data_IF_595953223217
#
_entry.id   IF_595953223217
#
_cell.length_a   1.000
_cell.length_b   1.000
_cell.length_c   1.000
_cell.angle_alpha   90.00
_cell.angle_beta   90.00
_cell.angle_gamma   90.00
#
_symmetry.space_group_name_H-M   'P 1'
#
loop_
_entity.id
_entity.type
_entity.pdbx_description
1 polymer ?
#
# COMPACT_ATOMS: atom_id res chain seq x y z
N UNK A 1 -14.44 -52.02 -5.80
CA UNK A 1 -13.21 -51.18 -5.74
C UNK A 1 -13.49 -49.83 -6.07
N UNK A 2 -13.92 -48.38 -5.72
CA UNK A 2 -14.20 -47.40 -6.27
C UNK A 2 -13.08 -46.67 -6.71
N UNK A 3 -12.66 -46.13 -8.01
CA UNK A 3 -11.83 -45.33 -8.66
C UNK A 3 -12.03 -44.08 -7.99
N UNK A 4 -11.05 -43.39 -7.97
CA UNK A 4 -10.46 -42.05 -7.05
C UNK A 4 -10.73 -41.43 -8.81
N UNK A 5 -12.07 -40.17 -8.73
CA UNK A 5 -11.98 -39.28 -9.36
C UNK A 5 -10.64 -38.22 -8.98
N UNK A 6 -10.20 -37.20 -10.43
CA UNK A 6 -9.61 -36.69 -9.86
C UNK A 6 -9.43 -35.09 -8.80
N UNK A 7 -9.10 -35.38 -7.92
CA UNK A 7 -8.87 -34.41 -6.77
C UNK A 7 -8.72 -33.13 -7.20
N UNK A 8 -9.85 -32.19 -7.06
CA UNK A 8 -9.83 -31.07 -7.09
C UNK A 8 -8.41 -30.39 -6.20
N UNK A 9 -7.55 -30.57 -6.56
CA UNK A 9 -6.65 -29.03 -5.60
C UNK A 9 -7.41 -28.14 -5.06
N UNK A 10 -6.96 -27.78 -3.38
CA UNK A 10 -7.85 -26.81 -3.17
C UNK A 10 -6.71 -25.63 -3.65
N UNK A 11 -8.30 -24.62 -3.97
CA UNK A 11 -7.51 -23.50 -4.21
C UNK A 11 -7.19 -23.14 -3.28
N UNK A 12 -5.62 -23.05 -3.07
CA UNK A 12 -5.36 -22.29 -1.88
C UNK A 12 -5.15 -20.95 -2.13
N UNK A 13 -5.76 -20.65 -0.43
CA UNK A 13 -6.32 -18.49 -0.52
C UNK A 13 -4.99 -18.79 0.21
N UNK A 14 -4.03 -17.60 -0.26
CA UNK A 14 -3.14 -16.84 0.62
C UNK A 14 -1.34 -18.37 0.23
N UNK A 15 -0.37 -17.75 0.40
CA UNK A 15 1.04 -18.81 0.44
C UNK A 15 1.65 -18.11 -1.32
N UNK A 16 3.13 -18.56 -0.52
CA UNK A 16 4.14 -18.40 -1.39
C UNK A 16 4.04 -19.40 -2.75
N UNK A 17 3.28 -19.30 -3.70
CA UNK A 17 3.15 -20.80 -4.70
C UNK A 17 4.73 -20.45 -5.37
N UNK A 18 4.29 -22.35 -5.26
CA UNK A 18 5.39 -22.88 -5.69
C UNK A 18 5.88 -23.29 -7.44
N UNK A 19 5.67 -21.92 -8.19
CA UNK A 19 5.70 -21.74 -9.20
C UNK A 19 7.04 -21.05 -9.61
N UNK A 20 7.86 -21.07 -10.97
CA UNK A 20 8.76 -19.74 -11.41
C UNK A 20 8.27 -19.08 -12.22
N UNK A 21 7.55 -19.24 -12.75
CA UNK A 21 7.10 -18.65 -14.44
C UNK A 21 6.29 -17.33 -13.91
N UNK A 22 5.94 -16.32 -14.12
CA UNK A 22 4.71 -15.13 -14.83
C UNK A 22 4.32 -15.00 -15.62
N UNK A 23 3.21 -14.90 -16.19
CA UNK A 23 2.50 -14.73 -17.60
C UNK A 23 2.06 -13.28 -17.76
N UNK A 24 2.10 -12.80 -18.48
CA UNK A 24 2.13 -11.06 -18.84
C UNK A 24 1.06 -11.41 -19.34
N UNK A 25 -0.34 -10.64 -19.47
CA UNK A 25 -1.46 -10.65 -20.65
C UNK A 25 -1.44 -8.95 -20.68
N UNK A 26 -1.67 -7.91 -21.70
CA UNK A 26 -1.48 -6.78 -21.45
C UNK A 26 -1.71 -6.33 -22.81
N UNK A 27 -2.21 -5.03 -22.91
CA UNK A 27 -2.42 -3.72 -24.00
C UNK A 27 -0.81 -3.27 -24.40
N UNK A 28 -0.80 -1.57 -24.83
CA UNK A 28 0.31 -2.05 -24.41
C UNK A 28 1.60 -0.98 -23.86
N UNK A 29 0.77 -0.59 -22.96
CA UNK A 29 1.77 -0.35 -21.66
C UNK A 29 2.05 -1.41 -21.07
N UNK A 30 1.99 -2.40 -20.68
CA UNK A 30 2.45 -4.33 -20.46
C UNK A 30 3.05 -4.43 -21.66
N UNK A 31 3.66 -4.64 -22.98
CA UNK A 31 3.76 -4.56 -24.26
C UNK A 31 5.06 -4.00 -24.05
N UNK A 32 5.65 -2.87 -22.88
CA UNK A 32 6.37 -1.78 -23.04
C UNK A 32 6.48 -0.73 -23.84
N UNK A 33 5.45 0.25 -23.84
CA UNK A 33 5.37 1.17 -24.55
C UNK A 33 5.44 2.52 -24.18
N UNK A 34 6.44 3.16 -24.40
CA UNK A 34 7.11 4.28 -23.16
C UNK A 34 8.00 4.06 -22.73
N UNK A 35 8.28 2.90 -22.56
CA UNK A 35 9.81 2.56 -21.85
C UNK A 35 11.13 2.62 -23.33
N UNK A 36 11.91 3.15 -22.62
CA UNK A 36 13.29 3.48 -23.58
C UNK A 36 13.73 1.87 -23.85
N UNK A 37 13.48 0.91 -23.01
CA UNK A 37 14.50 -0.72 -23.83
C UNK A 37 13.01 -1.67 -22.74
N UNK A 38 13.04 -2.89 -23.29
CA UNK A 38 12.13 -3.96 -23.14
C UNK A 38 12.75 -4.25 -21.27
N UNK A 39 13.93 -3.96 -21.27
CA UNK A 39 14.25 -4.32 -19.46
C UNK A 39 13.40 -3.38 -18.71
N UNK A 40 12.98 -2.03 -19.22
CA UNK A 40 12.23 -0.98 -18.32
C UNK A 40 10.92 -1.03 -18.11
N UNK A 41 10.07 -1.91 -19.05
CA UNK A 41 8.70 -1.91 -19.11
C UNK A 41 8.33 -2.81 -17.51
N UNK A 42 7.45 -2.46 -17.00
CA UNK A 42 6.94 -2.90 -15.87
C UNK A 42 6.82 -4.22 -15.50
N UNK A 43 6.61 -4.98 -16.71
CA UNK A 43 6.75 -6.44 -16.59
C UNK A 43 7.92 -7.17 -16.49
N UNK A 44 8.68 -6.66 -16.86
CA UNK A 44 10.17 -6.75 -16.87
C UNK A 44 10.86 -7.09 -15.81
N UNK A 45 10.50 -5.67 -14.96
CA UNK A 45 10.66 -5.14 -13.40
C UNK A 45 9.92 -5.52 -12.28
N UNK A 46 8.68 -6.45 -12.90
CA UNK A 46 8.18 -7.04 -11.94
C UNK A 46 8.27 -8.36 -11.48
N UNK A 47 8.62 -9.07 -12.97
CA UNK A 47 9.43 -10.41 -12.57
C UNK A 47 10.41 -10.45 -12.11
N UNK A 48 11.60 -9.44 -12.77
CA UNK A 48 12.67 -9.41 -11.73
C UNK A 48 12.59 -9.58 -10.39
N UNK A 49 11.99 -8.29 -9.92
CA UNK A 49 12.14 -8.22 -8.52
C UNK A 49 10.99 -9.06 -7.82
N UNK A 50 10.42 -10.10 -8.48
CA UNK A 50 9.42 -11.29 -7.64
C UNK A 50 10.40 -12.53 -7.55
N UNK A 51 11.85 -12.60 -8.75
CA UNK A 51 12.53 -13.43 -9.20
C UNK A 51 11.87 -14.85 -10.17
N UNK A 52 11.06 -14.53 -10.97
CA UNK A 52 10.03 -15.14 -11.25
C UNK A 52 10.57 -14.87 -12.97
N UNK A 53 11.00 -16.19 -13.94
CA UNK A 53 10.99 -15.91 -14.90
C UNK A 53 9.52 -15.25 -15.90
N UNK A 54 9.95 -14.09 -16.47
CA UNK A 54 8.67 -13.78 -17.51
C UNK A 54 8.19 -14.65 -18.78
N UNK A 55 6.84 -14.57 -19.45
CA UNK A 55 6.59 -15.08 -20.38
C UNK A 55 5.34 -13.95 -20.50
N UNK A 56 5.78 -13.07 -21.56
CA UNK A 56 5.01 -11.90 -21.70
C UNK A 56 4.20 -11.68 -23.05
N UNK A 57 2.97 -12.02 -23.34
CA UNK A 57 1.88 -12.15 -24.44
C UNK A 57 1.06 -10.45 -24.78
N UNK A 58 2.16 -9.60 -24.25
CA UNK A 58 0.97 -8.19 -24.35
C UNK A 58 1.05 -8.00 -25.86
N UNK A 59 0.29 -6.91 -26.34
CA UNK A 59 0.11 -6.51 -27.77
C UNK A 59 -0.15 -5.02 -27.52
N UNK A 60 0.75 -4.42 -28.32
CA UNK A 60 0.34 -2.49 -28.93
C UNK A 60 -1.14 -1.87 -28.92
N UNK A 61 -1.63 -3.40 -29.55
CA UNK A 61 -2.88 -2.71 -29.77
C UNK A 61 -3.98 -3.80 -29.60
N UNK A 62 -3.74 -4.34 -28.27
CA UNK A 62 -4.86 -5.12 -27.40
C UNK A 62 -5.23 -3.74 -26.19
N UNK A 63 -6.58 -3.62 -26.09
CA UNK A 63 -7.44 -3.36 -25.30
C UNK A 63 -8.09 -4.00 -24.11
N UNK A 64 -9.03 -4.23 -23.30
CA UNK A 64 -9.80 -5.34 -22.52
C UNK A 64 -11.16 -5.33 -23.54
N UNK A 65 -11.60 -4.94 -24.21
CA UNK A 65 -12.61 -4.33 -25.42
C UNK A 65 -12.37 -5.20 -26.05
N UNK A 66 -10.80 -5.11 -26.27
CA UNK A 66 -10.63 -5.39 -28.03
C UNK A 66 -9.23 -6.48 -28.09
N UNK A 67 -9.13 -7.64 -27.98
CA UNK A 67 -7.69 -8.15 -28.22
C UNK A 67 -7.16 -8.81 -26.88
N UNK A 68 -7.68 -8.74 -26.12
CA UNK A 68 -6.88 -9.15 -24.45
C UNK A 68 -7.52 -10.85 -24.28
N UNK A 69 -8.43 -11.00 -24.82
CA UNK A 69 -8.79 -12.28 -24.25
C UNK A 69 -7.65 -13.33 -25.87
N UNK A 70 -7.47 -12.73 -26.94
CA UNK A 70 -6.70 -13.44 -28.01
C UNK A 70 -5.89 -13.52 -27.30
N UNK A 71 -5.07 -12.55 -26.15
CA UNK A 71 -3.48 -12.47 -26.02
C UNK A 71 -3.47 -14.15 -24.67
N UNK A 72 -4.63 -13.81 -24.17
CA UNK A 72 -5.02 -15.05 -23.14
C UNK A 72 -5.13 -16.52 -24.10
N UNK A 73 -5.25 -16.43 -25.10
CA UNK A 73 -5.34 -17.82 -26.06
C UNK A 73 -3.87 -18.14 -26.32
N UNK A 74 -3.33 -16.82 -26.96
CA UNK A 74 -1.87 -16.92 -27.25
C UNK A 74 -0.90 -17.47 -25.86
N UNK A 75 -1.41 -17.44 -24.71
CA UNK A 75 -0.37 -17.58 -23.90
C UNK A 75 -1.10 -19.10 -23.33
N UNK A 76 -2.10 -19.52 -23.66
CA UNK A 76 -2.31 -20.81 -23.54
C UNK A 76 -2.18 -22.16 -24.43
N UNK A 77 -1.54 -21.43 -25.53
CA UNK A 77 -1.07 -22.20 -26.42
C UNK A 77 0.66 -22.21 -26.95
N UNK A 78 0.81 -21.66 -25.92
CA UNK A 78 2.20 -21.40 -25.72
C UNK A 78 2.92 -22.86 -25.56
N UNK A 79 3.58 -23.90 -25.99
CA UNK A 79 3.96 -25.23 -25.27
C UNK A 79 5.56 -25.06 -24.97
N UNK A 80 6.31 -23.78 -24.69
CA UNK A 80 7.83 -23.62 -24.59
C UNK A 80 7.73 -23.69 -23.55
N UNK A 81 6.88 -23.74 -22.71
CA UNK A 81 7.24 -23.71 -20.85
C UNK A 81 5.82 -24.70 -20.70
N UNK A 82 6.32 -25.17 -19.04
CA UNK A 82 5.01 -26.29 -18.41
C UNK A 82 4.44 -25.14 -17.49
N UNK A 83 3.20 -25.32 -18.16
CA UNK A 83 2.02 -24.45 -17.74
C UNK A 83 1.61 -24.71 -16.05
N UNK A 84 2.13 -25.55 -15.53
CA UNK A 84 2.26 -25.78 -13.88
C UNK A 84 3.59 -24.63 -12.82
N UNK A 85 4.25 -24.39 -13.91
CA UNK A 85 4.91 -23.80 -13.47
C UNK A 85 4.83 -22.29 -13.42
N UNK A 86 3.52 -21.88 -13.33
CA UNK A 86 3.48 -20.62 -13.53
C UNK A 86 2.60 -20.53 -12.15
N UNK A 87 3.50 -19.26 -11.44
CA UNK A 87 2.86 -18.92 -10.69
C UNK A 87 2.32 -18.25 -10.32
N UNK A 88 2.13 -16.85 -11.44
CA UNK A 88 1.22 -15.68 -11.57
C UNK A 88 0.73 -15.60 -13.12
N UNK A 89 -0.62 -14.96 -13.12
CA UNK A 89 -1.11 -14.49 -14.04
C UNK A 89 -1.41 -13.03 -14.15
N UNK A 90 -0.83 -12.04 -14.79
CA UNK A 90 -1.46 -10.62 -14.44
C UNK A 90 -1.64 -10.26 -15.98
N UNK A 91 -3.11 -9.98 -15.41
CA UNK A 91 -4.21 -9.21 -16.46
C UNK A 91 -4.37 -7.45 -16.37
N UNK A 92 -3.81 -7.22 -17.38
CA UNK A 92 -3.17 -5.45 -17.57
C UNK A 92 -3.64 -4.64 -18.27
N UNK A 93 -4.86 -3.60 -18.21
CA UNK A 93 -4.95 -3.43 -19.42
C UNK A 93 -6.88 -2.34 -18.91
N UNK A 94 -7.24 -1.54 -19.64
CA UNK A 94 -8.21 -1.00 -19.40
C UNK A 94 -8.26 0.68 -19.16
N UNK A 95 -7.22 1.28 -19.42
CA UNK A 95 -7.05 2.56 -19.80
C UNK A 95 -7.21 3.22 -21.38
N UNK A 96 -6.95 2.18 -22.14
CA UNK A 96 -6.58 2.44 -23.53
C UNK A 96 -8.21 2.33 -23.96
N UNK A 97 -9.60 1.98 -23.09
CA UNK A 97 -11.00 1.25 -23.68
C UNK A 97 -11.25 2.42 -23.53
N UNK A 98 -12.10 3.21 -24.44
CA UNK A 98 -13.31 4.44 -24.19
C UNK A 98 -14.18 3.53 -23.70
N UNK A 99 -15.57 4.83 -22.83
CA UNK A 99 -16.35 4.76 -22.08
C UNK A 99 -17.61 3.75 -22.60
N UNK A 100 -17.45 4.23 -24.11
CA UNK A 100 -18.55 3.34 -25.38
C UNK A 100 -18.10 1.77 -25.21
N UNK A 101 -16.90 1.12 -24.75
CA UNK A 101 -17.08 0.04 -25.05
C UNK A 101 -17.04 -0.70 -23.80
N UNK A 102 -17.89 0.00 -22.45
CA UNK A 102 -17.94 -0.17 -21.39
C UNK A 102 -18.15 -1.69 -21.50
N UNK A 103 -19.99 -1.88 -21.92
CA UNK A 103 -20.46 -3.59 -22.03
C UNK A 103 -19.20 -4.33 -22.58
N UNK A 104 -18.73 -4.07 -23.12
CA UNK A 104 -17.63 -5.28 -23.92
C UNK A 104 -16.54 -5.43 -22.67
N UNK A 105 -16.04 -4.21 -22.12
CA UNK A 105 -15.21 -4.29 -21.08
C UNK A 105 -15.35 -5.45 -19.80
N UNK A 106 -16.76 -5.24 -19.28
CA UNK A 106 -17.28 -5.99 -18.37
C UNK A 106 -17.26 -7.50 -18.61
N UNK A 107 -17.97 -7.85 -19.95
CA UNK A 107 -17.73 -9.94 -20.21
C UNK A 107 -16.33 -10.25 -20.50
N UNK A 108 -15.68 -8.97 -21.05
CA UNK A 108 -14.67 -9.71 -21.45
C UNK A 108 -13.54 -9.56 -20.56
N UNK A 109 -13.67 -8.65 -19.66
CA UNK A 109 -12.73 -8.91 -18.39
C UNK A 109 -13.05 -10.47 -17.62
N UNK A 110 -14.48 -10.88 -17.40
CA UNK A 110 -14.89 -12.02 -16.50
C UNK A 110 -13.84 -13.39 -17.69
N UNK A 111 -14.48 -13.36 -18.71
CA UNK A 111 -13.60 -13.84 -19.93
C UNK A 111 -11.97 -14.03 -19.54
N UNK A 112 -11.41 -13.24 -19.77
CA UNK A 112 -10.16 -13.19 -19.71
C UNK A 112 -9.56 -13.79 -18.61
N UNK A 113 -10.04 -13.62 -17.34
CA UNK A 113 -10.04 -14.39 -16.08
C UNK A 113 -10.23 -15.92 -16.26
N UNK A 114 -11.34 -16.15 -16.64
CA UNK A 114 -11.85 -17.47 -17.24
C UNK A 114 -10.89 -18.74 -17.52
N UNK A 115 -10.12 -17.48 -18.74
CA UNK A 115 -9.82 -18.23 -19.69
C UNK A 115 -8.25 -18.66 -19.40
N UNK A 116 -7.83 -18.10 -18.82
CA UNK A 116 -6.41 -17.63 -17.84
C UNK A 116 -6.74 -19.12 -16.70
N UNK A 117 -7.77 -18.65 -16.06
CA UNK A 117 -7.68 -20.05 -15.46
C UNK A 117 -8.09 -21.47 -15.29
N UNK A 118 -8.46 -21.69 -17.03
CA UNK A 118 -8.51 -23.02 -17.00
C UNK A 118 -6.92 -23.13 -17.77
N UNK A 119 -6.57 -22.35 -18.54
CA UNK A 119 -5.14 -22.30 -18.49
C UNK A 119 -4.13 -23.02 -18.09
N UNK A 120 -3.85 -21.99 -16.89
CA UNK A 120 -3.06 -21.69 -15.63
C UNK A 120 -3.82 -22.65 -14.13
N UNK A 121 -4.34 -23.64 -13.95
CA UNK A 121 -4.80 -23.91 -12.43
C UNK A 121 -3.99 -23.82 -11.44
N UNK A 122 -3.23 -23.63 -11.31
CA UNK A 122 -2.38 -23.82 -10.55
C UNK A 122 -2.10 -22.29 -10.13
N UNK A 123 -1.96 -20.87 -10.97
CA UNK A 123 -1.36 -19.74 -10.59
C UNK A 123 -2.55 -19.01 -10.03
N UNK A 124 -2.01 -17.92 -9.38
CA UNK A 124 -2.55 -16.68 -8.67
C UNK A 124 -3.42 -15.63 -10.17
N UNK A 125 -4.22 -15.60 -10.12
CA UNK A 125 -4.56 -14.28 -10.97
C UNK A 125 -4.87 -13.37 -10.86
N UNK A 126 -3.98 -12.17 -11.21
CA UNK A 126 -4.15 -10.93 -10.85
C UNK A 126 -4.64 -9.77 -11.73
N UNK A 127 -5.43 -8.98 -11.55
CA UNK A 127 -6.53 -8.32 -12.65
C UNK A 127 -5.49 -6.58 -12.23
N UNK A 128 -4.62 -6.07 -12.89
CA UNK A 128 -3.60 -4.81 -12.70
C UNK A 128 -4.81 -4.05 -13.64
N UNK A 129 -5.41 -3.35 -12.77
CA UNK A 129 -6.76 -2.51 -13.70
C UNK A 129 -6.30 -1.26 -14.50
N UNK A 130 -6.06 -0.43 -15.27
CA UNK A 130 -6.14 1.10 -16.13
C UNK A 130 -4.61 1.34 -15.60
N UNK A 131 -3.29 0.61 -15.78
CA UNK A 131 -1.61 1.13 -15.88
C UNK A 131 -1.65 2.21 -16.91
N UNK A 132 -1.50 3.77 -16.72
CA UNK A 132 -0.70 4.34 -17.34
C UNK A 132 -0.83 5.79 -16.61
N UNK A 133 -0.47 6.64 -17.29
CA UNK A 133 -0.89 8.20 -17.06
C UNK A 133 -1.84 8.51 -17.24
N UNK A 134 -2.19 9.90 -16.63
CA UNK A 134 -3.66 10.52 -16.55
C UNK A 134 -3.52 11.72 -16.75
N UNK A 135 -2.31 12.45 -17.24
CA UNK A 135 -1.75 13.25 -17.09
C UNK A 135 -2.46 14.19 -18.91
N UNK A 136 -3.24 14.75 -18.50
CA UNK A 136 -3.28 15.67 -19.84
C UNK A 136 -4.64 15.14 -20.18
N UNK A 137 -5.57 14.51 -19.39
CA UNK A 137 -7.09 13.96 -19.28
C UNK A 137 -7.79 15.14 -18.70
N UNK A 138 -8.82 15.62 -19.41
CA UNK A 138 -9.93 16.29 -19.02
C UNK A 138 -10.91 15.45 -18.13
N UNK A 139 -11.57 16.50 -17.57
CA UNK A 139 -12.74 15.85 -16.41
C UNK A 139 -13.67 14.74 -16.87
N UNK A 140 -13.62 14.99 -18.11
CA UNK A 140 -14.65 13.64 -18.51
C UNK A 140 -14.12 12.15 -18.61
N UNK A 141 -13.06 12.75 -19.06
CA UNK A 141 -12.41 11.60 -19.63
C UNK A 141 -11.49 10.94 -18.14
N UNK A 142 -11.26 11.36 -17.60
CA UNK A 142 -11.24 11.21 -15.70
C UNK A 142 -12.11 10.20 -15.30
N UNK A 143 -13.04 10.67 -15.44
CA UNK A 143 -14.68 9.91 -14.93
C UNK A 143 -14.67 9.01 -15.29
N UNK A 144 -14.96 8.86 -17.22
CA UNK A 144 -14.97 7.88 -17.78
C UNK A 144 -13.74 6.34 -17.69
N UNK A 145 -12.77 7.03 -17.53
CA UNK A 145 -11.80 6.02 -17.30
C UNK A 145 -11.32 5.19 -15.56
N UNK A 146 -11.83 6.50 -14.72
CA UNK A 146 -12.87 5.91 -13.17
C UNK A 146 -13.70 4.70 -13.74
N UNK A 147 -14.88 4.96 -14.74
CA UNK A 147 -16.21 3.78 -14.57
C UNK A 147 -15.43 2.78 -15.15
N UNK A 148 -14.48 2.61 -16.14
CA UNK A 148 -13.96 1.37 -16.95
C UNK A 148 -13.02 0.70 -16.04
N UNK A 149 -11.96 1.18 -15.37
CA UNK A 149 -11.75 0.70 -14.48
C UNK A 149 -11.95 0.17 -13.19
N UNK A 150 -13.23 0.95 -12.49
CA UNK A 150 -14.17 0.65 -11.54
C UNK A 150 -14.98 -1.24 -11.83
N UNK A 151 -15.43 -1.42 -13.01
CA UNK A 151 -16.08 -1.89 -13.58
C UNK A 151 -15.24 -3.29 -13.63
N UNK A 152 -13.87 -3.38 -14.26
CA UNK A 152 -13.07 -4.39 -14.26
C UNK A 152 -12.54 -4.91 -12.85
N UNK A 153 -12.05 -3.64 -11.54
CA UNK A 153 -11.99 -4.62 -10.64
C UNK A 153 -13.11 -5.05 -10.21
N UNK A 154 -14.62 -4.61 -10.23
CA UNK A 154 -15.66 -5.58 -9.89
C UNK A 154 -15.48 -7.05 -10.47
N UNK A 155 -15.40 -7.18 -11.96
CA UNK A 155 -15.17 -8.03 -12.66
C UNK A 155 -14.47 -9.42 -12.10
N UNK A 156 -12.85 -8.58 -12.04
CA UNK A 156 -12.02 -9.48 -11.31
C UNK A 156 -12.35 -9.83 -9.42
N UNK A 157 -12.92 -9.30 -8.76
CA UNK A 157 -13.26 -9.69 -7.42
C UNK A 157 -14.25 -10.96 -7.30
N UNK A 158 -14.91 -10.50 -8.30
CA UNK A 158 -16.33 -11.99 -8.38
C UNK A 158 -15.31 -12.91 -9.15
N UNK A 159 -14.24 -12.87 -9.65
CA UNK A 159 -14.04 -14.30 -10.54
C UNK A 159 -12.55 -14.50 -9.70
N UNK A 160 -12.55 -14.38 -8.23
CA UNK A 160 -11.57 -14.55 -7.24
C UNK A 160 -9.60 -14.06 -7.89
N UNK A 161 -9.98 -13.06 -8.02
CA UNK A 161 -8.73 -12.22 -8.85
C UNK A 161 -8.39 -11.28 -7.96
N UNK A 162 -7.26 -11.26 -7.80
CA UNK A 162 -6.24 -10.27 -7.03
C UNK A 162 -6.49 -8.79 -7.88
N UNK A 163 -7.09 -7.97 -7.34
CA UNK A 163 -7.55 -6.74 -7.99
C UNK A 163 -6.94 -5.34 -7.63
N UNK A 164 -5.95 -5.21 -8.70
CA UNK A 164 -5.21 -4.36 -8.03
C UNK A 164 -5.39 -3.03 -9.23
N UNK A 165 -5.50 -2.29 -8.40
CA UNK A 165 -6.10 -0.15 -9.38
C UNK A 165 -4.82 0.26 -9.88
N UNK A 166 -4.15 0.38 -10.90
CA UNK A 166 -3.12 0.68 -11.26
C UNK A 166 -3.52 2.09 -11.85
N UNK A 167 -4.60 2.28 -12.01
CA UNK A 167 -4.95 3.78 -12.79
C UNK A 167 -4.77 5.90 -11.80
N UNK A 168 -4.38 4.71 -10.52
CA UNK A 168 -4.18 5.84 -9.27
C UNK A 168 -2.47 6.24 -9.36
N UNK A 169 -1.06 5.04 -9.87
CA UNK A 169 -0.05 4.81 -9.30
C UNK A 169 0.36 6.31 -10.12
N UNK A 170 0.31 5.98 -11.28
CA UNK A 170 0.99 7.47 -11.96
C UNK A 170 0.20 8.81 -12.12
N UNK A 171 -1.13 8.71 -11.62
CA UNK A 171 -2.55 9.70 -11.47
C UNK A 171 -2.28 11.10 -12.89
N UNK A 172 -1.73 12.14 -12.33
CA UNK A 172 -1.44 13.33 -13.03
C UNK A 172 0.19 13.97 -13.14
N UNK A 173 0.56 12.91 -12.48
CA UNK A 173 2.63 13.47 -12.78
C UNK A 173 3.23 12.91 -13.79
N UNK A 174 2.94 14.67 -14.43
CA UNK A 174 3.87 14.67 -15.77
C UNK A 174 4.99 14.15 -16.29
N UNK A 175 6.02 13.67 -15.23
CA UNK A 175 7.16 13.36 -14.75
C UNK A 175 7.62 11.84 -14.83
N UNK A 176 5.85 11.22 -14.59
CA UNK A 176 6.52 9.45 -15.01
C UNK A 176 5.81 9.36 -16.54
N UNK A 177 5.26 10.27 -17.30
CA UNK A 177 4.81 10.33 -18.82
C UNK A 177 6.20 10.55 -19.93
N UNK A 178 5.21 9.38 -20.70
CA UNK A 178 6.19 9.83 -21.82
C UNK A 178 5.73 10.23 -23.02
N UNK A 179 4.10 9.44 -23.46
CA UNK A 179 3.21 10.60 -23.97
C UNK A 179 1.55 10.34 -24.12
N UNK A 180 0.84 11.42 -23.81
CA UNK A 180 -0.20 10.41 -23.45
C UNK A 180 -0.51 9.25 -22.25
N UNK A 181 -1.25 8.52 -22.27
CA UNK A 181 -1.57 7.74 -21.62
C UNK A 181 0.20 6.71 -21.01
N UNK A 182 0.71 6.96 -22.14
CA UNK A 182 2.34 6.31 -22.14
C UNK A 182 3.38 6.43 -21.10
N UNK A 183 3.89 5.37 -19.73
CA UNK A 183 4.45 6.02 -18.80
C UNK A 183 5.88 5.79 -19.51
N UNK A 184 6.86 6.56 -19.00
CA UNK A 184 8.28 6.45 -19.13
C UNK A 184 8.73 5.49 -18.14
N UNK A 185 10.13 5.39 -18.45
CA UNK A 185 10.69 4.27 -17.51
C UNK A 185 10.33 4.60 -16.09
N UNK A 186 10.29 5.62 -15.20
CA UNK A 186 9.73 5.82 -13.98
C UNK A 186 8.82 5.44 -13.78
N UNK A 187 7.55 5.74 -14.98
CA UNK A 187 6.59 5.47 -14.86
C UNK A 187 6.32 3.70 -14.92
N UNK A 188 6.89 3.06 -15.60
CA UNK A 188 7.18 1.50 -15.45
C UNK A 188 7.45 0.99 -14.26
N UNK A 189 8.09 1.88 -13.52
CA UNK A 189 9.23 1.35 -12.30
C UNK A 189 8.40 1.23 -11.46
N UNK A 190 7.65 2.41 -11.31
CA UNK A 190 6.03 2.70 -10.32
C UNK A 190 4.89 2.02 -10.73
N UNK A 191 4.63 1.19 -11.94
CA UNK A 191 3.79 0.63 -12.26
C UNK A 191 3.78 -1.11 -11.75
N UNK A 192 5.19 -1.27 -11.78
CA UNK A 192 6.08 -2.23 -11.62
C UNK A 192 6.01 -2.63 -9.88
N UNK A 193 6.34 -2.04 -8.57
CA UNK A 193 6.62 -1.80 -7.29
C UNK A 193 4.75 -1.94 -7.06
N UNK A 194 4.36 -1.16 -7.47
CA UNK A 194 2.81 -1.51 -6.87
C UNK A 194 2.05 -2.79 -7.44
N UNK A 195 2.82 -3.67 -8.14
CA UNK A 195 2.61 -5.17 -8.67
C UNK A 195 3.41 -5.86 -7.75
N UNK A 196 4.45 -5.76 -7.14
CA UNK A 196 5.21 -6.16 -6.53
C UNK A 196 4.45 -6.37 -5.35
N UNK A 197 4.66 -5.28 -4.55
CA UNK A 197 3.61 -4.89 -3.46
C UNK A 197 2.90 -5.51 -3.42
N UNK A 198 1.46 -5.76 -3.66
CA UNK A 198 0.57 -6.20 -4.04
C UNK A 198 0.35 -7.68 -3.82
N UNK A 199 1.76 -8.11 -4.77
CA UNK A 199 1.74 -9.41 -4.61
C UNK A 199 2.42 -10.16 -3.29
N UNK A 200 3.38 -9.33 -2.67
CA UNK A 200 4.38 -9.84 -1.43
C UNK A 200 3.08 -9.37 -0.30
N UNK A 201 2.19 -8.20 -0.43
CA UNK A 201 0.78 -8.51 0.26
C UNK A 201 -0.18 -9.74 0.33
N UNK A 202 -0.48 -10.20 -0.78
CA UNK A 202 -1.26 -11.63 -1.15
C UNK A 202 -0.35 -12.51 -0.72
N UNK A 203 0.71 -12.57 -0.54
CA UNK A 203 1.69 -13.46 0.07
C UNK A 203 1.65 -13.55 1.70
N UNK A 204 1.72 -12.07 2.14
CA UNK A 204 1.92 -12.04 3.65
C UNK A 204 0.79 -12.14 4.33
N UNK A 205 -0.47 -12.31 3.70
CA UNK A 205 -1.55 -12.50 4.55
C UNK A 205 -1.56 -14.40 5.28
N UNK A 206 -2.03 -14.07 6.49
CA UNK A 206 -1.64 -15.37 6.76
C UNK A 206 -3.07 -16.66 6.25
N UNK A 207 -2.07 -17.37 6.26
CA UNK A 207 -3.26 -18.98 5.57
C UNK A 207 -4.29 -18.83 6.59
N UNK A 208 -5.76 -18.58 6.43
CA UNK A 208 -6.42 -19.21 6.96
C UNK A 208 -6.41 -20.49 7.06
N UNK A 209 -6.35 -21.04 7.94
CA UNK A 209 -6.57 -22.78 8.00
C UNK A 209 -7.96 -22.92 7.42
N UNK A 210 -8.27 -23.80 7.08
CA UNK A 210 -9.10 -24.44 6.08
C UNK A 210 -10.59 -24.36 7.19
N UNK A 211 -11.46 -23.65 7.16
CA UNK A 211 -12.61 -23.15 7.51
C UNK A 211 -13.48 -24.57 7.28
N UNK A 212 -13.64 -25.15 7.75
CA UNK A 212 -13.84 -26.80 7.99
C UNK A 212 -15.45 -25.77 8.15
N UNK A 213 -16.15 -26.02 6.77
CA UNK A 213 -17.69 -25.24 6.44
C UNK A 213 -18.29 -26.07 7.96
N UNK A 214 -18.84 -26.02 9.15
CA UNK A 214 -19.31 -26.28 10.36
C UNK A 214 -20.97 -25.88 10.14
N UNK A 215 -20.98 -26.13 8.60
CA UNK A 215 -22.75 -25.97 8.45
C UNK A 215 -23.05 -27.37 7.96
N UNK A 216 -23.71 -28.28 8.28
CA UNK A 216 -24.55 -29.58 7.79
C UNK A 216 -25.77 -28.42 7.17
N UNK A 217 -25.28 -28.26 5.69
CA UNK A 217 -26.81 -28.28 5.09
C UNK A 217 -27.38 -29.78 5.31
N UNK A 218 -28.01 -30.27 5.68
CA UNK A 218 -28.89 -31.41 5.45
C UNK A 218 -29.33 -31.32 3.99
N UNK A 219 -29.02 -32.42 3.34
CA UNK A 219 -29.47 -32.43 2.07
C UNK A 219 -30.89 -32.71 1.97
N UNK A 220 -31.70 -32.05 2.00
CA UNK A 220 -32.86 -31.79 2.25
C UNK A 220 -33.13 -30.79 0.88
N UNK A 221 -33.23 -30.45 -0.09
CA UNK A 221 -33.17 -29.20 -1.39
C UNK A 221 -33.04 -29.92 -2.22
N UNK A 222 -32.20 -30.96 -3.02
CA UNK A 222 -31.93 -31.75 -3.96
C UNK A 222 -32.79 -32.86 -4.23
N UNK A 223 -33.75 -33.09 -3.27
CA UNK A 223 -34.48 -34.33 -3.65
C UNK A 223 -36.11 -34.00 -4.19
N UNK A 224 -36.26 -32.33 -3.93
CA UNK A 224 -37.72 -31.92 -4.63
C UNK A 224 -37.99 -31.48 -6.15
N UNK A 225 -36.51 -30.62 -6.29
CA UNK A 225 -36.81 -30.16 -7.29
C UNK A 225 -36.10 -31.46 -8.61
N UNK A 226 -35.63 -32.75 -8.17
CA UNK A 226 -35.68 -33.46 -9.19
C UNK A 226 -36.88 -34.54 -9.17
N UNK A 227 -37.59 -34.63 -8.24
CA UNK A 227 -38.65 -35.20 -8.23
C UNK A 227 -39.97 -34.50 -8.86
N UNK A 228 -40.07 -33.01 -8.84
CA UNK A 228 -41.11 -32.78 -10.19
C UNK A 228 -40.57 -32.91 -11.72
N UNK A 229 -38.81 -32.76 -11.70
CA UNK A 229 -39.01 -32.51 -13.09
C UNK A 229 -38.87 -33.73 -13.95
N UNK A 230 -38.93 -35.25 -12.93
CA UNK A 230 -39.38 -36.53 -12.97
C UNK A 230 -40.20 -36.77 -13.69
N UNK A 231 -41.52 -36.62 -12.55
CA UNK A 231 -42.52 -36.54 -12.55
C UNK A 231 -43.18 -35.56 -14.23
N UNK A 232 -42.74 -34.89 -14.77
CA UNK A 232 -43.25 -33.67 -15.59
C UNK A 232 -42.72 -34.49 -16.60
N UNK A 233 -41.16 -34.73 -16.84
CA UNK A 233 -40.76 -35.91 -18.52
C UNK A 233 -41.66 -36.93 -18.23
N UNK A 234 -42.01 -38.03 -17.24
CA UNK A 234 -42.90 -38.99 -17.12
C UNK A 234 -44.33 -39.10 -17.72
N UNK A 235 -44.89 -37.75 -17.10
CA UNK A 235 -46.12 -37.55 -17.46
C UNK A 235 -46.13 -37.22 -19.53
N UNK A 236 -45.15 -36.50 -19.71
CA UNK A 236 -45.11 -35.88 -21.11
C UNK A 236 -44.57 -36.81 -21.95
N UNK A 237 -43.71 -37.99 -21.61
CA UNK A 237 -43.80 -39.07 -22.36
C UNK A 237 -44.64 -39.88 -23.03
N UNK A 238 -45.93 -40.11 -21.80
CA UNK A 238 -46.59 -40.83 -21.51
C UNK A 238 -48.05 -40.56 -22.26
N UNK A 239 -47.93 -39.11 -22.75
CA UNK A 239 -48.66 -38.29 -23.21
C UNK A 239 -48.55 -37.93 -24.92
N UNK A 240 -47.01 -38.31 -25.07
CA UNK A 240 -46.94 -38.30 -26.57
C UNK A 240 -46.43 -39.33 -27.36
N UNK A 241 -47.33 -41.20 -26.33
CA UNK A 241 -47.34 -41.79 -27.17
C UNK A 241 -48.57 -42.02 -27.50
N UNK A 242 -49.41 -41.16 -26.92
CA UNK A 242 -50.89 -41.64 -27.03
C UNK A 242 -51.45 -40.80 -28.11
N UNK A 243 -50.75 -39.88 -28.60
CA UNK A 243 -51.38 -38.94 -29.60
C UNK A 243 -50.85 -38.20 -30.46
N UNK A 244 -50.77 -39.01 -31.63
CA UNK A 244 -50.30 -38.58 -32.58
C UNK A 244 -51.68 -38.07 -34.16
N UNK A 245 -51.67 -36.71 -33.89
CA UNK A 245 -52.23 -36.83 -35.21
C UNK A 245 -51.30 -35.68 -36.15
N UNK A 246 -51.41 -36.27 -37.17
CA UNK A 246 -51.45 -35.43 -38.78
C UNK A 246 -51.51 -33.95 -38.85
N UNK A 247 -50.63 -32.83 -39.44
CA UNK A 247 -51.43 -31.49 -39.99
C UNK A 247 -50.50 -30.82 -39.71
N UNK A 248 -49.93 -30.26 -40.50
CA UNK A 248 -48.76 -29.48 -40.53
C UNK A 248 -49.01 -28.13 -40.17
N UNK A 249 -49.99 -27.50 -39.65
CA UNK A 249 -50.55 -26.30 -39.50
C UNK A 249 -50.70 -25.58 -37.51
N UNK A 250 -50.81 -26.97 -37.19
CA UNK A 250 -50.99 -27.51 -35.54
C UNK A 250 -49.52 -27.19 -35.54
N UNK A 251 -48.47 -27.60 -35.99
CA UNK A 251 -47.10 -27.82 -35.50
C UNK A 251 -46.62 -26.31 -35.60
N UNK A 252 -46.74 -25.41 -36.69
CA UNK A 252 -46.41 -24.12 -36.07
C UNK A 252 -46.86 -23.55 -35.03
N UNK A 253 -47.86 -23.57 -34.57
CA UNK A 253 -48.89 -23.13 -33.21
C UNK A 253 -48.10 -23.57 -32.07
N UNK A 254 -47.62 -24.95 -31.94
CA UNK A 254 -47.25 -25.33 -31.29
C UNK A 254 -45.79 -24.58 -30.97
N UNK A 255 -44.87 -25.05 -32.10
CA UNK A 255 -43.93 -24.31 -32.16
C UNK A 255 -43.13 -22.94 -31.55
N UNK A 256 -44.49 -22.10 -32.20
CA UNK A 256 -44.73 -21.08 -31.51
C UNK A 256 -44.77 -20.78 -30.06
N UNK A 257 -45.96 -21.63 -29.38
CA UNK A 257 -46.18 -21.31 -28.27
C UNK A 257 -44.77 -22.23 -27.65
N UNK A 258 -44.27 -23.15 -27.81
CA UNK A 258 -42.62 -23.83 -27.31
C UNK A 258 -42.08 -22.63 -27.03
N UNK A 259 -41.84 -21.51 -28.18
CA UNK A 259 -40.93 -20.67 -28.88
C UNK A 259 -41.06 -19.57 -27.29
N UNK A 260 -42.54 -19.20 -27.51
CA UNK A 260 -42.74 -18.22 -26.55
C UNK A 260 -42.61 -18.77 -25.04
N UNK A 261 -43.34 -20.15 -24.64
CA UNK A 261 -42.83 -20.57 -23.02
C UNK A 261 -41.66 -20.73 -23.02
N UNK A 262 -40.17 -20.98 -23.86
CA UNK A 262 -38.80 -20.80 -23.92
C UNK A 262 -38.57 -19.40 -23.48
N UNK A 263 -39.09 -18.74 -24.20
CA UNK A 263 -39.14 -17.20 -23.84
C UNK A 263 -39.24 -16.72 -22.50
N UNK A 264 -40.69 -16.96 -22.35
CA UNK A 264 -40.89 -16.63 -21.10
C UNK A 264 -40.17 -17.20 -19.82
N UNK A 265 -39.84 -18.44 -19.72
CA UNK A 265 -39.08 -19.72 -19.23
C UNK A 265 -37.54 -18.37 -18.90
N UNK A 266 -37.16 -18.09 -19.94
CA UNK A 266 -35.63 -17.43 -19.88
C UNK A 266 -35.51 -15.54 -19.11
N UNK A 267 -37.01 -15.09 -19.96
CA UNK A 267 -37.08 -14.29 -19.60
C UNK A 267 -37.27 -14.20 -17.32
N UNK A 268 -37.74 -14.92 -17.19
CA UNK A 268 -37.87 -15.06 -15.79
C UNK A 268 -37.18 -15.86 -14.92
N UNK A 269 -36.13 -16.40 -15.53
CA UNK A 269 -34.60 -16.54 -14.67
C UNK A 269 -33.25 -15.57 -15.24
N UNK A 270 -34.10 -14.79 -15.97
CA UNK A 270 -33.27 -13.80 -16.14
C UNK A 270 -33.55 -12.24 -14.84
N UNK A 271 -34.63 -12.50 -14.79
CA UNK A 271 -35.45 -11.26 -13.95
C UNK A 271 -35.06 -11.92 -12.37
N UNK A 272 -35.10 -13.36 -12.30
CA UNK A 272 -34.55 -13.87 -11.14
C UNK A 272 -32.93 -13.58 -10.79
N UNK A 273 -32.49 -13.61 -11.88
CA UNK A 273 -30.98 -13.52 -11.82
C UNK A 273 -30.74 -12.11 -11.28
N UNK A 274 -31.20 -11.43 -12.11
CA UNK A 274 -30.96 -9.43 -11.23
C UNK A 274 -31.51 -9.35 -9.96
N UNK A 275 -32.31 -10.01 -9.87
CA UNK A 275 -32.78 -10.24 -7.81
C UNK A 275 -32.03 -10.56 -7.29
N UNK A 276 -31.20 -11.57 -7.40
CA UNK A 276 -30.09 -11.99 -6.80
C UNK A 276 -28.84 -11.26 -6.88
N UNK A 277 -28.64 -10.71 -8.00
CA UNK A 277 -27.63 -9.38 -7.91
C UNK A 277 -27.69 -8.25 -7.55
N UNK A 278 -29.21 -7.85 -7.22
CA UNK A 278 -29.71 -6.80 -6.26
C UNK A 278 -29.05 -7.06 -5.06
N UNK A 279 -29.59 -8.22 -4.13
CA UNK A 279 -29.23 -8.07 -2.79
C UNK A 279 -28.10 -8.77 -2.46
N UNK A 280 -27.14 -9.61 -3.41
CA UNK A 280 -25.82 -9.68 -3.06
C UNK A 280 -25.21 -7.90 -3.60
N UNK A 281 -25.84 -7.19 -4.20
CA UNK A 281 -24.87 -5.66 -3.82
C UNK A 281 -25.62 -4.96 -2.92
N UNK A 282 -26.99 -5.17 -2.50
CA UNK A 282 -26.85 -4.78 -0.92
C UNK A 282 -25.90 -5.37 -0.11
N UNK A 283 -25.99 -6.26 -0.31
CA UNK A 283 -24.80 -7.11 1.14
C UNK A 283 -23.87 -6.19 1.53
N UNK A 284 -23.14 -6.28 -0.24
CA UNK A 284 -21.80 -5.79 0.01
C UNK A 284 -21.58 -4.30 -0.02
N UNK A 285 -22.77 -3.36 -0.21
CA UNK A 285 -23.06 -2.32 -0.07
C UNK A 285 -23.27 -2.18 1.98
N UNK A 286 -23.78 -3.00 2.42
CA UNK A 286 -23.84 -2.97 3.94
C UNK A 286 -22.28 -3.18 4.16
N UNK A 287 -21.76 -4.35 4.28
CA UNK A 287 -20.78 -4.32 4.28
C UNK A 287 -19.64 -3.55 4.28
N UNK A 288 -19.71 -2.81 3.11
CA UNK A 288 -18.64 -1.48 2.81
C UNK A 288 -19.28 -0.52 3.72
N UNK A 289 -20.50 -0.14 4.15
CA UNK A 289 -20.64 0.70 4.96
C UNK A 289 -20.19 0.51 6.72
N UNK A 290 -20.35 -0.79 6.73
CA UNK A 290 -19.76 -0.96 8.39
C UNK A 290 -18.19 -1.57 8.42
N UNK A 291 -17.39 -1.22 7.27
CA UNK A 291 -15.89 -1.01 7.24
C UNK A 291 -15.66 0.25 7.02
N UNK A 292 -16.66 1.38 6.88
CA UNK A 292 -16.58 2.82 6.18
C UNK A 292 -16.73 3.16 7.63
N UNK A 293 -17.46 2.59 8.46
CA UNK A 293 -18.27 3.41 10.00
C UNK A 293 -16.80 2.77 10.63
N UNK A 294 -16.30 1.63 11.14
CA UNK A 294 -15.17 1.21 11.59
C UNK A 294 -13.47 2.28 10.98
N UNK A 295 -13.27 2.22 10.07
CA UNK A 295 -12.48 3.02 9.66
C UNK A 295 -12.27 4.22 10.14
N UNK A 296 -13.75 5.31 10.19
CA UNK A 296 -14.17 6.87 10.65
C UNK A 296 -13.99 6.71 12.09
N UNK A 297 -14.87 5.31 12.92
CA UNK A 297 -14.51 5.54 13.91
C UNK A 297 -12.59 5.13 14.94
N UNK A 298 -11.72 4.56 13.94
CA UNK A 298 -10.33 4.22 13.92
C UNK A 298 -9.83 5.89 14.18
N UNK A 299 -9.98 6.92 12.56
CA UNK A 299 -9.76 7.77 12.74
C UNK A 299 -9.98 8.97 13.49
N UNK A 300 -11.31 8.67 14.15
CA UNK A 300 -11.56 9.29 15.82
C UNK A 300 -10.63 9.26 16.54
N UNK A 301 -10.74 8.14 16.56
CA UNK A 301 -9.54 7.65 17.98
C UNK A 301 -7.85 8.33 17.44
N UNK A 302 -7.62 7.82 16.50
CA UNK A 302 -6.42 8.45 16.34
C UNK A 302 -5.99 10.15 16.27
N UNK A 303 -7.65 10.99 16.14
CA UNK A 303 -7.42 11.85 15.93
C UNK A 303 -7.38 12.83 17.60
N UNK A 304 -7.97 12.39 18.66
CA UNK A 304 -8.44 12.44 19.92
C UNK A 304 -6.86 12.01 20.46
N UNK A 305 -5.96 10.72 20.07
CA UNK A 305 -4.44 10.54 20.51
C UNK A 305 -3.75 11.70 20.02
N UNK A 306 -3.77 12.23 19.11
CA UNK A 306 -3.09 13.32 17.95
C UNK A 306 -3.35 14.37 19.36
N UNK A 307 -4.42 15.02 19.52
CA UNK A 307 -4.60 16.04 20.00
C UNK A 307 -3.89 16.20 21.57
N UNK A 308 -3.91 15.03 22.50
CA UNK A 308 -3.42 14.41 23.52
C UNK A 308 -2.23 14.50 23.19
N UNK A 309 -0.79 14.04 22.39
CA UNK A 309 0.50 14.25 22.25
C UNK A 309 0.79 16.00 22.09
N UNK A 310 -0.50 16.74 21.33
CA UNK A 310 0.06 18.18 21.39
C UNK A 310 0.16 18.75 22.49
N UNK A 311 -0.91 18.49 22.91
CA UNK A 311 -1.31 19.15 24.75
C UNK A 311 0.21 18.75 25.43
N UNK A 312 0.52 17.80 25.37
CA UNK A 312 1.87 16.90 26.28
C UNK A 312 2.99 17.41 25.49
N UNK A 313 3.22 17.71 24.70
CA UNK A 313 4.29 18.46 23.32
C UNK A 313 4.61 19.88 24.23
N UNK A 314 3.23 20.40 24.11
CA UNK A 314 3.43 22.15 24.55
C UNK A 314 3.42 22.24 26.02
N UNK A 315 2.87 20.95 26.68
CA UNK A 315 3.49 21.10 28.30
C UNK A 315 4.60 20.71 28.44
N UNK A 316 5.43 20.05 27.81
CA UNK A 316 7.11 19.68 27.59
C UNK A 316 7.58 21.04 27.29
N UNK A 317 7.07 21.80 26.42
CA UNK A 317 7.65 23.44 25.97
C UNK A 317 7.60 24.15 26.69
N UNK A 318 6.29 24.23 27.44
CA UNK A 318 6.51 25.04 28.79
C UNK A 318 7.70 24.81 29.71
N UNK A 319 7.58 24.27 30.04
CA UNK A 319 8.58 23.60 30.94
C UNK A 319 9.85 23.59 30.52
N UNK A 320 10.20 23.30 29.56
CA UNK A 320 11.87 23.83 28.94
C UNK A 320 12.13 25.23 28.43
N UNK A 321 11.06 26.05 28.72
CA UNK A 321 10.87 27.35 28.54
C UNK A 321 11.68 27.99 29.76
N UNK A 322 10.79 27.15 31.03
CA UNK A 322 10.82 28.10 32.54
C UNK A 322 12.09 27.23 32.62
N UNK A 323 12.88 25.98 32.31
CA UNK A 323 13.92 26.27 32.97
C UNK A 323 15.13 26.77 32.40
N UNK A 324 14.83 27.10 30.87
CA UNK A 324 15.68 28.05 30.27
C UNK A 324 16.10 29.53 31.46
N UNK A 325 14.66 29.98 31.68
CA UNK A 325 14.54 31.20 32.18
C UNK A 325 15.84 31.24 33.66
N UNK A 326 15.50 29.81 34.13
CA UNK A 326 16.18 29.52 35.31
C UNK A 326 17.46 29.63 35.51
N UNK A 327 18.09 28.92 34.59
CA UNK A 327 19.39 28.79 33.95
C UNK A 327 19.62 30.27 33.67
N UNK A 328 18.89 30.74 33.01
CA UNK A 328 19.97 32.74 32.45
C UNK A 328 19.72 33.21 33.64
N UNK A 329 18.62 33.20 34.72
CA UNK A 329 18.99 33.64 35.74
C UNK A 329 20.42 32.89 36.71
N UNK A 330 20.60 31.97 37.07
CA UNK A 330 21.66 31.08 37.78
C UNK A 330 22.78 31.90 37.23
N UNK A 331 23.00 31.67 36.04
CA UNK A 331 24.22 32.67 34.71
C UNK A 331 24.54 34.07 35.24
N UNK A 332 23.71 34.22 35.61
CA UNK A 332 23.86 36.10 35.85
C UNK A 332 24.46 36.20 36.94
N UNK A 333 23.19 35.63 37.91
CA UNK A 333 23.90 35.43 39.37
C UNK A 333 25.25 34.98 39.76
N UNK A 334 25.92 33.91 38.77
CA UNK A 334 27.18 33.58 38.73
C UNK A 334 28.01 34.64 38.64
N UNK A 335 27.51 35.24 37.20
CA UNK A 335 28.20 36.46 36.77
C UNK A 335 28.72 37.53 37.56
N UNK A 336 27.90 38.33 38.29
CA UNK A 336 28.14 39.17 39.71
C UNK A 336 28.80 38.66 40.52
N UNK A 337 28.89 37.32 41.23
CA UNK A 337 29.27 36.40 42.10
C UNK A 337 31.20 36.58 41.46
N UNK A 338 31.19 36.47 40.14
CA UNK A 338 32.42 35.98 39.53
C UNK A 338 33.08 37.51 40.11
N UNK A 339 32.46 38.62 39.22
CA UNK A 339 32.48 39.82 39.33
C UNK A 339 32.83 41.00 41.00
N UNK A 340 32.46 40.39 41.60
CA UNK A 340 32.39 40.60 43.15
C UNK A 340 33.39 40.13 43.69
N UNK A 341 34.35 38.45 43.10
CA UNK A 341 35.55 37.67 43.21
C UNK A 341 36.47 38.36 43.20
N UNK A 342 36.31 38.87 41.51
CA UNK A 342 37.17 39.95 40.77
C UNK A 342 37.94 41.42 41.83
N UNK A 343 36.80 41.95 42.16
CA UNK A 343 37.24 43.24 43.16
C UNK A 343 37.59 43.17 44.12
N UNK A 344 37.26 41.80 45.07
CA UNK A 344 37.68 41.32 46.24
C UNK A 344 39.38 40.64 46.04
N UNK A 345 39.92 40.51 45.00
CA UNK A 345 41.27 40.30 44.56
C UNK A 345 41.66 40.73 44.38
N UNK A 346 41.38 42.24 43.69
CA UNK A 346 42.55 43.31 43.08
C UNK A 346 42.16 43.89 44.60
N UNK A 347 41.20 44.49 45.47
CA UNK A 347 41.35 44.71 46.62
C UNK A 347 42.78 44.14 47.61
N UNK A 348 42.59 42.44 47.65
CA UNK A 348 43.55 42.19 48.63
C UNK A 348 45.24 42.15 47.97
N UNK A 349 45.12 42.43 46.44
CA UNK A 349 46.19 42.68 45.60
C UNK A 349 47.13 44.14 46.39
N UNK A 350 45.99 44.90 46.55
CA UNK A 350 46.69 46.59 47.13
C UNK A 350 46.68 46.53 48.56
N UNK A 351 46.13 45.22 49.17
CA UNK A 351 46.61 45.16 50.05
C UNK A 351 48.02 44.76 50.72
N UNK A 352 48.22 44.07 49.98
CA UNK A 352 49.43 43.30 49.96
C UNK A 352 50.92 44.11 49.39
N UNK A 353 50.59 44.77 48.41
CA UNK A 353 51.63 45.70 47.83
C UNK A 353 51.81 47.08 49.28
N UNK A 354 50.49 47.48 50.29
CA UNK A 354 50.82 48.17 51.07
C UNK A 354 51.47 47.40 52.29
N UNK A 355 51.06 46.58 52.98
CA UNK A 355 51.42 45.56 53.75
C UNK A 355 53.47 45.87 53.12
N UNK A 356 53.85 45.01 51.83
CA UNK A 356 55.14 45.22 51.25
C UNK A 356 55.50 46.92 51.62
N UNK A 357 55.13 47.76 51.19
CA UNK A 357 55.72 48.75 51.54
C UNK A 357 56.16 49.30 52.84
N UNK A 358 55.11 48.82 53.98
CA UNK A 358 55.35 48.97 55.49
C UNK A 358 56.61 48.17 55.70
N UNK A 359 56.27 47.18 55.46
CA UNK A 359 57.58 45.90 55.29
C UNK A 359 59.04 46.71 55.57
N UNK A 360 58.72 47.23 53.95
CA UNK A 360 60.42 47.79 53.56
C UNK A 360 60.66 49.13 54.56
N UNK A 361 59.60 49.89 54.83
CA UNK A 361 59.61 51.08 55.49
C UNK A 361 60.19 50.95 56.78
N UNK A 362 59.49 49.48 57.69
CA UNK A 362 60.30 49.59 58.97
C UNK A 362 61.34 49.01 59.14
N UNK A 363 61.98 47.94 58.02
CA UNK A 363 62.95 47.49 58.19
C UNK A 363 64.14 48.97 57.65
N UNK A 364 63.87 49.42 56.79
CA UNK A 364 65.02 50.86 56.66
C UNK A 364 64.71 51.75 58.22
N UNK A 365 63.73 51.92 58.53
CA UNK A 365 63.55 52.46 60.33
C UNK A 365 64.36 51.73 61.13
N UNK A 366 64.53 50.45 60.96
CA UNK A 366 65.47 49.94 61.93
C UNK A 366 66.91 50.11 61.75
N UNK A 367 67.06 49.88 60.45
CA UNK A 367 68.68 50.30 60.20
C UNK A 367 69.24 51.17 60.54
N UNK A 368 67.84 52.63 60.12
CA UNK A 368 68.27 54.00 60.96
C UNK A 368 68.67 53.83 62.36
N UNK A 369 67.91 53.09 63.00
CA UNK A 369 67.94 53.40 64.94
C UNK A 369 69.19 52.69 64.81
N UNK A 370 69.57 51.35 64.45
CA UNK A 370 70.74 50.70 65.01
C UNK A 370 72.00 51.50 64.73
N UNK A 371 72.43 52.16 63.43
CA UNK A 371 73.28 54.00 62.99
C UNK A 371 73.37 54.42 64.59
N UNK A 372 72.01 54.60 65.03
CA UNK A 372 71.83 56.04 65.39
C UNK A 372 72.45 55.63 66.92
N UNK A 373 72.31 53.99 67.47
CA UNK A 373 72.42 53.55 68.33
C UNK A 373 74.18 53.11 68.31
N UNK A 374 74.75 52.86 67.52
CA UNK A 374 76.02 52.82 67.24
C UNK A 374 76.82 54.20 67.21
N UNK A 375 76.35 54.97 66.39
CA UNK A 375 76.94 56.51 67.06
C UNK A 375 76.93 57.11 68.24
N UNK A 376 75.77 56.25 69.13
CA UNK A 376 75.64 57.40 70.50
C UNK A 376 77.16 56.07 71.09
N UNK A 377 76.66 54.58 71.10
CA UNK A 377 78.08 54.00 71.68
C UNK A 377 79.02 54.47 71.55
N UNK A 378 79.45 55.23 70.42
CA UNK A 378 80.74 55.48 69.96
C UNK A 378 80.78 56.86 71.13
N UNK A 379 80.12 58.13 70.75
CA UNK A 379 79.72 59.13 71.49
C UNK A 379 80.27 59.27 73.11
N UNK A 380 79.47 57.93 73.90
CA UNK A 380 79.86 58.01 75.19
C UNK A 380 81.01 56.90 75.46
N UNK A 381 81.58 56.44 74.40
CA UNK A 381 83.02 55.64 74.47
C UNK A 381 83.86 57.03 74.95
N UNK A 382 83.50 57.89 73.50
CA UNK A 382 84.53 58.81 73.65
C UNK A 382 84.32 60.14 74.70
N UNK A 383 83.07 60.09 75.79
CA UNK A 383 83.29 61.30 76.71
C UNK A 383 83.67 60.38 78.10
N UNK A 384 83.49 59.02 78.10
CA UNK A 384 84.26 58.08 79.18
C UNK A 384 85.64 58.28 79.23
N UNK A 385 86.33 58.09 78.11
CA UNK A 385 87.37 58.26 77.37
C UNK A 385 88.09 59.66 77.80
N UNK A 386 87.68 60.54 77.38
CA UNK A 386 88.00 62.03 77.62
C UNK A 386 87.84 62.68 79.17
N UNK A 387 87.11 61.81 80.16
CA UNK A 387 87.01 62.05 81.75
C UNK A 387 88.31 61.11 82.43
N UNK A 388 88.78 60.49 81.76
CA UNK A 388 89.80 60.14 82.42
C UNK A 388 91.09 61.38 82.35
N UNK A 389 91.44 62.30 82.48
CA UNK A 389 92.66 63.39 82.52
C UNK A 389 92.50 64.00 84.14
#
# INVERSE_FOLDING_TARGET
MPTAGPSAAPLLRSGARAGTIIVWIGGPITAGSGASVHAHRMSSIASRDLGLTEKNYAATNATVSNGLVTRCYAARDDKSYDHNQVAYVILAGGLEDPISALPAVIYKARDAVSECRKAFPAARIIWAAGPGSLAGMDATRLVDSTTIVSAILGQARVADALAVNLRTVLGTDTSMQSSGILPNDAGHEALAEAIVEAVEDDRAEPVDTPITPTRNYSSGLSDWASRQVEATRKREAEKREANRPTGTELGGVTQKLDELTQQQGVQQVLLEQQQDELDEHQQELEAQQQKLQSQQNQLTKHQSELEAQQKSLKSAQDAIQKAQEQLAKIVGDQGDQVNTLKTLTESLQRTDEKIDTIQRTLWENQQKLDNRIDKLAERVQKLENGTSA
#
